data_IF_439051975886
#
_entry.id   IF_439051975886
#
_cell.length_a   1.000
_cell.length_b   1.000
_cell.length_c   1.000
_cell.angle_alpha   90.00
_cell.angle_beta   90.00
_cell.angle_gamma   90.00
#
_symmetry.space_group_name_H-M   'P 1'
#
loop_
_entity.id
_entity.type
_entity.pdbx_description
1 polymer ?
#
# COMPACT_ATOMS: atom_id res chain seq x y z
N UNK A 1 -8.51 -3.41 11.75
CA UNK A 1 -7.62 -2.01 11.07
C UNK A 1 -6.86 -1.80 10.93
N UNK A 2 -5.87 -1.52 10.39
CA UNK A 2 -4.66 -0.91 9.93
C UNK A 2 -4.77 0.69 9.53
N UNK A 3 -4.47 1.08 10.61
CA UNK A 3 -3.62 2.61 10.51
C UNK A 3 -1.78 2.72 10.56
N UNK A 4 -1.82 3.71 9.81
CA UNK A 4 -0.36 4.86 9.57
C UNK A 4 -0.29 5.61 10.54
N UNK A 5 0.67 5.87 11.66
CA UNK A 5 1.09 7.42 12.21
C UNK A 5 2.21 7.87 11.67
N UNK A 6 1.60 8.71 11.76
CA UNK A 6 2.87 9.95 11.33
C UNK A 6 3.48 10.78 11.70
N UNK A 7 4.68 11.01 12.51
CA UNK A 7 5.43 11.86 13.30
C UNK A 7 5.55 13.38 12.49
N UNK A 8 5.13 14.26 13.05
CA UNK A 8 5.09 15.61 12.22
C UNK A 8 6.25 16.25 12.55
N UNK A 9 7.64 15.65 12.73
CA UNK A 9 8.39 15.98 13.50
C UNK A 9 9.99 15.46 12.69
N UNK A 10 10.78 15.92 12.35
CA UNK A 10 12.19 15.56 11.76
C UNK A 10 13.27 15.30 13.01
N UNK A 11 12.41 15.90 13.97
CA UNK A 11 14.03 15.90 14.98
C UNK A 11 13.88 14.19 15.54
N UNK A 12 14.96 13.75 16.01
CA UNK A 12 15.59 12.78 16.46
C UNK A 12 14.67 12.53 18.18
N UNK A 13 14.93 13.43 19.20
CA UNK A 13 13.88 13.37 20.04
C UNK A 13 12.37 14.02 19.62
N UNK A 14 11.03 13.90 19.89
CA UNK A 14 10.05 13.98 19.68
C UNK A 14 8.84 13.86 20.45
N UNK A 15 8.11 14.72 21.01
CA UNK A 15 7.11 14.02 21.78
C UNK A 15 6.00 13.48 20.96
N UNK A 16 5.73 13.96 20.11
CA UNK A 16 4.69 13.80 19.04
C UNK A 16 5.46 11.99 18.56
N UNK A 17 6.43 11.69 18.55
CA UNK A 17 6.52 10.23 18.36
C UNK A 17 6.45 9.54 19.54
N UNK A 18 6.75 10.10 20.66
CA UNK A 18 6.34 9.34 22.05
C UNK A 18 5.11 8.91 21.74
N UNK A 19 4.21 10.38 21.65
CA UNK A 19 2.74 9.91 21.61
C UNK A 19 2.41 8.93 20.77
N UNK A 20 2.77 9.03 19.56
CA UNK A 20 2.64 7.94 18.63
C UNK A 20 2.73 6.52 19.17
N UNK A 21 4.04 5.99 19.82
CA UNK A 21 4.09 5.02 20.31
C UNK A 21 3.57 4.27 21.33
N UNK A 22 3.14 5.62 22.53
CA UNK A 22 2.12 5.22 23.39
C UNK A 22 0.90 4.45 22.77
N UNK A 23 0.29 5.29 21.87
CA UNK A 23 -1.08 5.15 21.16
C UNK A 23 -1.33 3.52 20.79
N UNK A 24 0.47 3.43 20.06
CA UNK A 24 0.90 2.10 19.43
C UNK A 24 0.48 1.11 20.47
N UNK A 25 1.48 0.82 21.48
CA UNK A 25 1.18 0.17 22.46
C UNK A 25 -0.13 0.01 23.49
N UNK A 26 -0.36 1.24 23.71
CA UNK A 26 -1.60 0.84 25.05
C UNK A 26 -3.04 0.29 24.30
N UNK A 27 -3.40 0.96 22.66
CA UNK A 27 -4.55 0.64 21.76
C UNK A 27 -4.14 -0.73 20.99
N UNK A 28 -2.82 -1.46 21.36
CA UNK A 28 -2.77 -2.59 20.01
C UNK A 28 -3.97 -3.63 20.12
N UNK A 29 -4.67 -3.69 20.57
CA UNK A 29 -5.58 -4.38 20.74
C UNK A 29 -7.54 -3.90 19.88
N UNK A 30 -7.18 -2.16 20.04
CA UNK A 30 -8.05 -2.28 19.21
C UNK A 30 -8.28 -2.38 17.40
N UNK A 31 -6.49 -1.62 17.37
CA UNK A 31 -6.50 -1.25 15.56
C UNK A 31 -4.55 -1.69 15.85
N UNK A 32 -4.12 -2.10 14.53
CA UNK A 32 -2.80 -2.25 14.18
C UNK A 32 -2.33 -0.71 14.00
N UNK A 33 -1.43 -0.26 14.68
CA UNK A 33 -0.79 0.88 14.10
C UNK A 33 1.04 1.09 13.72
N UNK A 34 0.89 1.24 12.46
CA UNK A 34 2.44 1.65 11.98
C UNK A 34 2.96 2.79 11.76
N UNK A 35 4.12 3.28 12.74
CA UNK A 35 4.60 4.75 12.72
C UNK A 35 5.45 4.90 11.59
N UNK A 36 5.32 5.89 10.85
CA UNK A 36 6.75 6.41 10.07
C UNK A 36 6.46 7.90 10.08
N UNK A 37 8.48 7.69 9.97
CA UNK A 37 8.63 8.85 10.39
C UNK A 37 9.19 9.72 8.67
N UNK A 38 9.43 11.04 9.34
CA UNK A 38 9.18 12.23 7.97
C UNK A 38 10.81 12.80 7.62
N UNK A 39 11.86 11.68 8.96
CA UNK A 39 13.43 12.28 8.59
C UNK A 39 13.66 11.69 7.55
N UNK A 40 14.85 12.50 6.84
CA UNK A 40 15.33 12.17 5.64
C UNK A 40 14.69 12.26 4.49
N UNK A 41 13.39 13.03 4.29
CA UNK A 41 13.14 13.35 3.35
C UNK A 41 13.28 14.76 2.70
N UNK A 42 13.52 15.15 1.61
CA UNK A 42 14.44 16.52 0.79
C UNK A 42 13.26 17.37 1.24
N UNK A 43 13.51 18.62 1.35
CA UNK A 43 12.36 19.89 0.88
C UNK A 43 12.15 19.57 -0.58
N UNK A 44 11.08 19.98 -0.49
CA UNK A 44 9.60 19.87 -1.53
C UNK A 44 10.67 20.55 -2.52
N UNK A 45 10.49 20.20 -4.04
CA UNK A 45 11.07 20.76 -5.06
C UNK A 45 10.58 19.91 -6.30
N UNK A 46 9.78 20.35 -7.12
CA UNK A 46 8.81 19.95 -7.80
C UNK A 46 9.38 19.42 -9.08
N UNK A 47 10.38 19.62 -9.42
CA UNK A 47 12.13 19.65 -10.58
C UNK A 47 12.58 18.30 -9.89
N UNK A 48 12.42 17.74 -8.99
CA UNK A 48 12.64 16.11 -8.18
C UNK A 48 11.74 15.28 -8.44
N UNK A 49 12.04 13.81 -8.83
CA UNK A 49 10.67 12.64 -8.76
C UNK A 49 10.62 12.48 -7.37
N UNK A 50 9.35 12.26 -6.83
CA UNK A 50 9.42 11.61 -5.78
C UNK A 50 9.38 10.15 -5.49
N UNK A 51 9.42 8.98 -6.96
CA UNK A 51 9.82 7.90 -6.84
C UNK A 51 10.88 7.18 -6.90
N UNK A 52 12.35 8.45 -6.85
CA UNK A 52 13.47 8.43 -6.85
C UNK A 52 13.96 7.94 -5.47
N UNK A 53 12.76 8.81 -4.26
CA UNK A 53 13.24 8.55 -3.17
C UNK A 53 12.48 7.45 -2.05
N UNK A 54 13.49 6.87 -1.68
CA UNK A 54 12.91 5.65 -0.72
C UNK A 54 11.72 6.01 0.11
N UNK A 55 11.91 7.08 0.69
CA UNK A 55 11.44 7.32 2.06
C UNK A 55 9.66 7.86 1.86
N UNK A 56 9.51 8.52 0.19
CA UNK A 56 8.78 9.02 -0.29
C UNK A 56 8.09 7.65 -0.89
N UNK A 57 8.55 6.80 -1.64
CA UNK A 57 7.86 5.79 -1.73
C UNK A 57 7.38 5.04 -0.45
N UNK A 58 8.07 4.64 0.15
CA UNK A 58 7.29 3.82 1.65
C UNK A 58 6.10 4.73 2.26
N UNK A 59 6.56 5.86 1.87
CA UNK A 59 5.22 6.41 2.78
C UNK A 59 3.73 6.97 2.29
N UNK A 60 3.99 6.58 0.55
CA UNK A 60 2.97 6.40 -0.61
C UNK A 60 2.37 5.27 -0.20
N UNK A 61 3.38 4.03 -0.24
CA UNK A 61 2.85 2.87 -0.60
C UNK A 61 1.68 2.68 0.90
N UNK A 62 2.41 3.02 1.86
CA UNK A 62 1.59 2.73 3.26
C UNK A 62 0.92 2.96 3.95
N UNK A 63 0.75 4.70 3.53
CA UNK A 63 -0.52 5.51 3.38
C UNK A 63 -1.60 5.04 2.81
N UNK A 64 -1.26 4.96 1.54
CA UNK A 64 -2.42 4.23 0.24
C UNK A 64 -3.09 3.17 0.93
N UNK A 65 -2.38 2.53 1.36
CA UNK A 65 -2.89 0.58 1.67
C UNK A 65 -3.66 1.05 3.27
N UNK A 66 -3.37 2.07 4.01
CA UNK A 66 -3.88 2.12 5.00
C UNK A 66 -5.38 1.96 5.27
N UNK A 67 -6.13 1.84 6.18
CA UNK A 67 -7.41 2.04 6.40
C UNK A 67 -7.87 3.38 6.63
N UNK A 68 -7.22 4.20 7.43
CA UNK A 68 -6.54 5.57 7.88
C UNK A 68 -5.28 6.01 8.37
N UNK A 69 -5.31 7.40 8.32
CA UNK A 69 -4.13 7.96 9.17
C UNK A 69 -4.23 8.41 10.41
N UNK A 70 -3.23 8.46 11.13
CA UNK A 70 -3.11 9.38 12.61
C UNK A 70 -1.94 10.42 12.50
N UNK A 71 -2.24 11.77 12.51
CA UNK A 71 -0.77 12.41 11.93
C UNK A 71 -0.63 13.20 13.39
N UNK A 72 0.23 13.12 13.99
CA UNK A 72 0.75 13.40 15.31
C UNK A 72 1.61 14.61 15.12
N UNK A 73 1.22 16.32 15.04
CA UNK A 73 1.99 17.35 14.73
C UNK A 73 2.48 18.34 16.06
N UNK A 74 3.36 18.07 15.96
CA UNK A 74 4.08 19.56 16.79
C UNK A 74 3.38 21.43 16.94
N UNK A 75 3.52 21.81 17.44
CA UNK A 75 3.30 22.98 17.44
C UNK A 75 4.28 23.99 17.15
N UNK A 76 4.81 24.87 15.72
CA UNK A 76 5.98 25.76 15.64
C UNK A 76 5.70 26.95 15.35
N UNK A 77 5.62 27.94 16.19
CA UNK A 77 5.44 29.41 15.71
C UNK A 77 3.81 29.43 15.31
N UNK A 78 3.03 28.74 15.85
CA UNK A 78 1.31 28.49 15.91
C UNK A 78 1.07 27.97 14.32
N UNK A 79 2.21 27.15 13.90
CA UNK A 79 2.09 26.39 12.60
C UNK A 79 2.34 25.18 13.10
N UNK A 80 2.29 24.11 11.70
CA UNK A 80 2.67 22.56 11.97
C UNK A 80 4.16 22.85 11.31
N UNK A 81 5.28 21.77 11.50
CA UNK A 81 6.59 21.73 11.08
C UNK A 81 6.79 22.04 10.05
N UNK A 82 7.81 22.99 9.50
CA UNK A 82 7.93 22.53 8.18
C UNK A 82 8.60 21.44 7.27
N UNK A 83 8.41 20.42 8.13
CA UNK A 83 9.19 19.15 8.15
C UNK A 83 8.01 18.02 6.98
N UNK A 84 6.73 18.64 7.90
CA UNK A 84 5.24 18.43 8.06
C UNK A 84 4.60 18.58 6.72
N UNK A 85 4.72 19.79 6.79
CA UNK A 85 4.07 20.74 5.51
C UNK A 85 4.81 20.56 3.83
N UNK A 86 6.35 19.87 3.86
CA UNK A 86 7.03 19.71 3.16
C UNK A 86 6.98 18.24 2.21
N UNK A 87 6.76 17.64 3.37
CA UNK A 87 6.28 15.84 3.08
C UNK A 87 4.78 15.77 2.81
N UNK A 88 4.10 16.77 3.30
CA UNK A 88 2.46 17.12 2.93
C UNK A 88 2.83 17.66 1.14
N UNK A 89 3.53 18.11 0.96
CA UNK A 89 3.68 18.92 -0.54
C UNK A 89 4.01 17.46 -1.62
N UNK A 90 4.98 16.69 -1.25
CA UNK A 90 5.77 15.63 -1.99
C UNK A 90 4.53 14.66 -2.22
N UNK A 91 3.62 14.64 -1.35
CA UNK A 91 2.47 13.60 -1.59
C UNK A 91 1.16 14.37 -1.58
N UNK A 92 1.02 15.46 -2.60
CA UNK A 92 -0.39 16.25 -3.06
C UNK A 92 0.09 16.93 -3.71
N UNK A 93 1.38 16.65 -4.78
CA UNK A 93 1.94 16.97 -5.87
C UNK A 93 1.21 15.78 -7.24
N UNK A 94 2.39 15.03 -7.54
CA UNK A 94 2.22 14.34 -8.75
C UNK A 94 1.31 13.00 -7.69
N UNK A 95 1.58 12.91 -7.10
CA UNK A 95 0.69 11.70 -5.73
C UNK A 95 -0.43 12.28 -4.67
N UNK A 96 -1.69 11.57 -4.80
CA UNK A 96 -2.14 11.61 -3.67
C UNK A 96 -2.74 10.61 -2.51
N UNK A 97 -1.85 10.16 -2.26
CA UNK A 97 -2.32 9.26 -0.84
C UNK A 97 -3.10 9.50 0.18
N UNK A 98 -3.37 10.78 0.58
CA UNK A 98 -4.49 11.31 1.49
C UNK A 98 -5.71 11.48 0.83
N UNK A 99 -5.92 11.18 -0.41
CA UNK A 99 -6.93 11.74 -1.06
C UNK A 99 -8.11 10.45 -0.76
N UNK A 100 -9.55 11.22 0.13
CA UNK A 100 -10.58 10.62 0.33
C UNK A 100 -9.88 9.81 1.58
N UNK A 101 -8.79 9.89 2.33
CA UNK A 101 -8.32 8.64 3.46
C UNK A 101 -8.70 9.65 4.53
N UNK A 102 -9.06 8.60 5.44
CA UNK A 102 -9.85 9.14 6.87
C UNK A 102 -8.40 9.51 7.55
N UNK A 103 -8.20 10.79 7.97
CA UNK A 103 -7.34 11.68 8.98
C UNK A 103 -7.72 12.16 10.39
N UNK A 104 -7.25 11.51 11.16
CA UNK A 104 -6.98 11.85 12.55
C UNK A 104 -6.13 12.49 12.65
N UNK A 105 -5.70 13.72 13.70
CA UNK A 105 -5.05 14.74 14.16
C UNK A 105 -4.52 14.29 15.53
N UNK A 106 -3.38 14.64 16.19
CA UNK A 106 -3.17 14.18 17.43
C UNK A 106 -1.58 15.78 17.87
N UNK A 107 -1.67 15.54 18.67
CA UNK A 107 -0.12 16.35 19.21
C UNK A 107 -0.20 16.75 20.50
N UNK A 108 1.31 16.78 20.61
CA UNK A 108 2.00 17.10 21.72
C UNK A 108 3.03 18.47 21.50
N UNK A 109 2.76 19.37 22.60
CA UNK A 109 3.70 20.81 22.45
C UNK A 109 3.89 20.77 24.22
N UNK A 110 4.51 21.79 24.14
CA UNK A 110 5.80 21.73 25.33
C UNK A 110 4.51 22.73 26.31
N UNK A 111 3.69 23.59 25.87
CA UNK A 111 2.87 24.17 26.70
C UNK A 111 1.71 24.42 27.22
N UNK A 112 0.35 24.83 27.74
CA UNK A 112 -0.84 24.36 27.93
C UNK A 112 -1.66 24.22 26.67
N UNK A 113 -1.62 25.16 25.88
CA UNK A 113 -2.31 25.21 24.54
C UNK A 113 -2.32 24.12 23.80
N UNK A 114 -1.50 22.96 24.18
CA UNK A 114 -1.20 21.70 23.18
C UNK A 114 -0.51 22.31 21.87
N UNK A 115 -1.55 21.73 20.66
CA UNK A 115 -0.83 21.92 19.28
C UNK A 115 -2.43 22.19 18.95
N UNK A 116 -3.03 23.42 19.08
CA UNK A 116 -4.45 23.67 18.96
C UNK A 116 -4.19 24.41 17.47
N UNK A 117 -3.29 25.23 17.79
CA UNK A 117 -3.49 26.29 16.21
C UNK A 117 -2.42 25.44 15.35
N UNK A 118 -1.84 24.62 15.67
CA UNK A 118 -1.17 24.02 14.39
C UNK A 118 -2.35 22.69 13.89
N UNK A 119 -2.88 21.97 14.88
CA UNK A 119 -4.19 21.72 14.58
C UNK A 119 -5.09 22.07 13.32
N UNK A 120 -5.11 23.25 14.19
CA UNK A 120 -6.31 24.11 13.26
C UNK A 120 -5.56 24.02 11.81
N UNK A 121 -4.25 25.05 11.52
CA UNK A 121 -3.80 25.20 10.42
C UNK A 121 -3.87 23.32 9.46
N UNK A 122 -3.17 22.74 10.21
CA UNK A 122 -3.05 21.20 9.22
C UNK A 122 -4.46 20.52 8.75
N UNK A 123 -5.26 21.13 9.54
CA UNK A 123 -6.95 20.70 8.93
C UNK A 123 -7.17 21.15 7.60
N UNK A 124 -6.91 22.85 7.65
CA UNK A 124 -6.97 23.24 6.53
C UNK A 124 -6.14 23.10 5.39
N UNK A 125 -4.77 22.69 5.61
CA UNK A 125 -4.12 21.84 4.55
C UNK A 125 -4.66 20.57 3.99
N UNK A 126 -5.12 19.73 4.88
CA UNK A 126 -5.76 18.27 4.31
C UNK A 126 -7.14 18.11 4.01
N UNK A 127 -7.75 19.64 3.89
CA UNK A 127 -8.95 20.01 3.44
C UNK A 127 -8.75 20.45 1.97
N UNK A 128 -7.19 21.01 1.65
CA UNK A 128 -7.29 21.37 0.36
C UNK A 128 -7.22 20.32 -0.88
N UNK A 129 -7.51 21.58 -2.32
CA UNK A 129 -7.65 20.67 -3.13
C UNK A 129 -6.23 20.30 -3.81
N UNK A 130 -5.89 18.58 -4.12
CA UNK A 130 -4.98 17.59 -4.28
C UNK A 130 -4.17 17.18 -2.80
N UNK A 131 -4.97 17.62 -2.15
CA UNK A 131 -4.97 16.62 -0.40
C UNK A 131 -6.17 15.68 -0.35
N UNK A 132 -7.17 16.56 -0.27
CA UNK A 132 -9.04 16.04 -0.43
C UNK A 132 -9.13 15.08 0.40
N UNK A 133 -8.27 15.04 2.22
CA UNK A 133 -8.39 14.01 2.83
C UNK A 133 -9.74 14.30 4.11
N UNK A 134 -10.41 13.02 4.34
CA UNK A 134 -11.42 13.08 5.10
C UNK A 134 -10.77 13.36 7.01
N UNK A 135 -11.12 14.42 6.91
CA UNK A 135 -10.16 14.62 8.31
C UNK A 135 -11.59 14.74 9.84
N UNK A 136 -11.11 13.95 10.60
CA UNK A 136 -11.94 13.76 11.94
C UNK A 136 -12.37 14.95 12.83
N UNK A 137 -13.76 15.68 12.67
CA UNK A 137 -14.44 16.77 13.07
C UNK A 137 -13.97 16.72 14.99
N UNK A 138 -14.21 17.14 15.22
CA UNK A 138 -14.43 17.55 16.54
C UNK A 138 -13.95 16.70 17.88
N UNK A 139 -13.10 15.95 17.14
CA UNK A 139 -11.99 14.99 18.79
C UNK A 139 -10.72 15.37 18.07
N UNK A 140 -9.85 16.42 19.03
CA UNK A 140 -8.76 16.99 18.78
C UNK A 140 -8.49 16.79 20.00
N UNK A 141 -7.17 15.74 19.78
CA UNK A 141 -6.15 15.55 21.05
C UNK A 141 -5.33 16.50 21.15
N UNK A 142 -5.44 17.45 22.53
CA UNK A 142 -4.26 18.47 22.80
C UNK A 142 -3.32 18.19 23.59
N UNK A 143 -2.27 17.23 23.71
CA UNK A 143 -1.40 17.10 24.65
C UNK A 143 -0.48 18.62 25.19
N UNK A 144 -0.97 19.14 25.85
CA UNK A 144 -0.02 19.91 26.94
C UNK A 144 0.82 19.81 27.77
N UNK A 145 2.07 20.46 28.17
CA UNK A 145 2.70 19.80 29.07
C UNK A 145 3.54 18.84 28.55
N UNK A 146 4.12 18.73 27.57
CA UNK A 146 3.99 17.24 27.16
C UNK A 146 5.77 16.88 27.62
N UNK A 147 6.52 17.40 28.04
CA UNK A 147 7.92 17.47 28.98
C UNK A 147 7.40 16.68 30.61
N UNK A 148 6.17 17.15 30.87
CA UNK A 148 5.80 15.97 32.06
C UNK A 148 4.57 15.63 32.16
N UNK A 149 4.09 15.23 30.72
CA UNK A 149 2.99 14.76 30.35
C UNK A 149 3.47 13.01 30.13
N UNK A 150 4.61 12.41 30.20
CA UNK A 150 5.18 11.13 30.03
C UNK A 150 5.66 10.40 30.91
N UNK A 151 5.98 9.50 31.29
CA UNK A 151 6.67 8.74 32.50
C UNK A 151 8.14 8.16 32.02
N UNK A 152 8.99 7.81 32.37
CA UNK A 152 10.70 7.30 32.11
C UNK A 152 9.96 6.07 30.87
N UNK A 153 9.09 5.34 30.84
CA UNK A 153 8.40 4.20 30.09
C UNK A 153 8.01 4.50 28.24
N UNK A 154 7.76 6.14 28.38
CA UNK A 154 6.89 6.50 27.47
C UNK A 154 5.33 6.61 27.68
N UNK A 155 5.16 6.25 28.65
CA UNK A 155 3.42 6.18 29.40
C UNK A 155 2.63 7.78 29.50
N UNK A 156 1.84 7.90 28.88
CA UNK A 156 0.71 9.02 29.36
C UNK A 156 0.78 8.88 31.14
N UNK A 157 1.20 10.08 32.02
CA UNK A 157 0.63 9.62 33.72
C UNK A 157 -0.52 10.08 33.75
N UNK A 158 -1.73 11.25 33.30
CA UNK A 158 -2.85 11.37 33.96
C UNK A 158 -3.54 10.36 33.31
N UNK A 159 -4.92 9.48 34.07
CA UNK A 159 -5.27 8.26 33.48
C UNK A 159 -7.13 9.18 32.74
N UNK A 160 -7.07 10.76 32.83
CA UNK A 160 -8.17 11.38 32.37
C UNK A 160 -8.03 11.65 31.09
N UNK A 161 -6.63 11.93 30.72
CA UNK A 161 -5.86 12.12 29.70
C UNK A 161 -6.01 10.97 28.96
N UNK A 162 -5.18 9.74 29.12
CA UNK A 162 -5.76 8.33 28.60
C UNK A 162 -6.97 8.10 28.16
N UNK A 163 -7.69 8.53 28.85
CA UNK A 163 -9.53 7.56 28.48
C UNK A 163 -9.68 8.90 27.62
N UNK A 164 -9.54 10.44 27.76
CA UNK A 164 -9.99 10.92 26.32
C UNK A 164 -8.90 10.67 24.71
N UNK A 165 -8.06 10.15 25.31
CA UNK A 165 -7.51 9.86 23.80
C UNK A 165 -7.96 8.48 23.32
N UNK A 166 -8.62 7.85 24.04
CA UNK A 166 -9.22 6.81 23.90
C UNK A 166 -10.78 7.15 23.20
N UNK A 167 -11.23 7.89 24.09
CA UNK A 167 -12.62 8.25 23.31
C UNK A 167 -12.52 8.73 22.44
N UNK A 168 -11.46 9.28 21.73
CA UNK A 168 -11.04 9.87 20.56
C UNK A 168 -10.59 9.13 19.18
N UNK A 169 -9.97 7.89 19.69
CA UNK A 169 -9.69 6.92 19.12
C UNK A 169 -10.58 6.09 18.72
N UNK A 170 -12.04 5.72 19.36
CA UNK A 170 -12.99 4.73 19.12
C UNK A 170 -13.48 6.05 18.50
N UNK A 171 -13.43 7.14 18.15
CA UNK A 171 -14.79 7.69 17.99
C UNK A 171 -13.97 7.84 16.05
N UNK A 172 -12.08 7.59 16.10
CA UNK A 172 -11.54 7.65 14.33
C UNK A 172 -12.10 6.52 14.41
N UNK A 173 -11.63 5.18 14.58
CA UNK A 173 -12.50 3.70 14.28
C UNK A 173 -13.90 4.03 13.67
N UNK A 174 -14.20 4.43 14.11
CA UNK A 174 -16.17 4.27 13.49
C UNK A 174 -16.05 5.62 12.34
N UNK A 175 -15.10 6.47 12.73
CA UNK A 175 -15.42 7.26 11.28
C UNK A 175 -14.83 6.81 10.38
N UNK A 176 -13.40 6.05 10.48
CA UNK A 176 -13.19 5.10 9.39
C UNK A 176 -13.91 4.36 8.31
N UNK A 177 -15.14 3.87 9.56
CA UNK A 177 -16.31 2.85 8.75
C UNK A 177 -17.02 3.46 7.67
N UNK A 178 -17.34 4.65 8.96
CA UNK A 178 -18.72 5.54 7.91
C UNK A 178 -18.20 6.69 6.18
N UNK A 179 -16.52 6.33 6.75
CA UNK A 179 -16.02 6.99 5.93
C UNK A 179 -15.92 6.13 4.31
N UNK A 180 -15.32 4.55 4.75
CA UNK A 180 -14.53 3.53 3.76
C UNK A 180 -16.34 3.32 3.15
N UNK A 181 -17.36 3.90 3.66
CA UNK A 181 -18.82 3.48 2.61
C UNK A 181 -19.00 4.75 1.68
N UNK A 182 -18.42 5.70 1.55
CA UNK A 182 -18.26 6.90 0.37
C UNK A 182 -17.51 7.01 -0.21
N UNK A 183 -16.49 5.42 -0.35
CA UNK A 183 -15.28 5.43 -1.34
C UNK A 183 -16.73 4.72 -2.60
N UNK A 184 -16.06 5.64 -3.81
CA UNK A 184 -16.83 4.50 -5.23
C UNK A 184 -15.41 3.81 -5.55
N UNK A 185 -15.69 2.71 -5.47
CA UNK A 185 -14.51 2.23 -7.04
C UNK A 185 -13.95 3.33 -7.81
N UNK A 186 -13.11 3.05 -8.46
CA UNK A 186 -12.76 4.00 -9.41
C UNK A 186 -12.82 2.90 -10.61
N UNK A 187 -14.13 3.76 -11.65
CA UNK A 187 -14.16 2.85 -12.72
C UNK A 187 -13.39 2.08 -13.44
N UNK A 188 -14.26 0.73 -13.52
CA UNK A 188 -12.62 -0.01 -14.22
C UNK A 188 -13.25 -0.13 -15.87
N UNK A 189 -11.81 -0.16 -16.34
CA UNK A 189 -11.84 0.28 -18.03
C UNK A 189 -11.43 -1.44 -18.22
N UNK A 190 -12.56 -1.88 -19.40
CA UNK A 190 -12.48 -3.17 -19.77
C UNK A 190 -11.20 -3.57 -19.64
N UNK A 191 -10.84 -5.07 -19.30
CA UNK A 191 -9.76 -5.78 -19.58
C UNK A 191 -9.41 -6.34 -20.53
N UNK A 192 -7.96 -5.92 -21.24
CA UNK A 192 -7.98 -6.84 -22.33
C UNK A 192 -7.33 -8.28 -22.56
N UNK A 193 -8.47 -9.41 -21.99
CA UNK A 193 -8.15 -10.53 -21.82
C UNK A 193 -7.57 -11.61 -22.81
N UNK A 194 -7.49 -10.78 -24.17
CA UNK A 194 -7.18 -11.60 -25.34
C UNK A 194 -6.10 -11.01 -25.74
N UNK A 195 -5.71 -10.15 -24.97
CA UNK A 195 -4.07 -10.05 -25.11
C UNK A 195 -4.07 -9.02 -27.00
N UNK A 196 -5.01 -8.06 -27.08
CA UNK A 196 -4.99 -7.16 -28.33
C UNK A 196 -4.09 -6.47 -28.36
N UNK A 197 -4.15 -5.36 -27.31
CA UNK A 197 -2.46 -4.62 -27.31
C UNK A 197 -1.17 -5.09 -26.58
N UNK A 198 -0.18 -4.23 -27.25
CA UNK A 198 0.79 -4.93 -26.62
C UNK A 198 1.61 -4.02 -25.86
N UNK A 199 2.45 -4.29 -25.27
CA UNK A 199 3.26 -3.73 -24.20
C UNK A 199 4.75 -3.83 -24.24
N UNK A 200 5.83 -2.99 -23.66
CA UNK A 200 6.91 -3.10 -23.56
C UNK A 200 7.50 -4.36 -23.95
N UNK A 201 6.84 -5.25 -23.33
CA UNK A 201 7.59 -6.57 -22.92
C UNK A 201 6.81 -7.87 -24.25
N UNK A 202 5.97 -7.50 -24.63
CA UNK A 202 5.13 -8.53 -25.82
C UNK A 202 6.02 -8.63 -26.47
N UNK A 203 5.94 -10.08 -26.57
CA UNK A 203 6.85 -11.04 -27.74
C UNK A 203 6.07 -11.34 -28.91
N UNK A 204 5.97 -10.23 -30.13
CA UNK A 204 5.21 -10.19 -31.49
C UNK A 204 6.07 -11.18 -32.33
N UNK A 205 4.78 -11.91 -33.07
CA UNK A 205 4.95 -12.66 -34.24
C UNK A 205 5.31 -14.28 -34.23
N UNK A 206 4.40 -14.25 -32.94
CA UNK A 206 4.12 -16.01 -32.77
C UNK A 206 2.84 -15.86 -32.01
N UNK A 207 1.73 -16.47 -31.98
CA UNK A 207 0.28 -16.83 -31.06
C UNK A 207 0.73 -17.04 -30.09
N UNK A 208 0.13 -16.52 -29.35
CA UNK A 208 0.06 -16.71 -27.49
C UNK A 208 -0.43 -17.75 -27.31
N UNK A 209 -1.38 -18.36 -27.74
CA UNK A 209 -2.08 -19.77 -27.50
C UNK A 209 -1.42 -20.90 -28.40
N UNK A 210 0.30 -20.08 -28.44
CA UNK A 210 0.85 -21.59 -29.58
C UNK A 210 0.89 -22.63 -28.25
N UNK A 211 1.09 -23.82 -28.71
CA UNK A 211 1.38 -25.16 -28.04
C UNK A 211 3.21 -24.85 -27.34
N UNK A 212 3.98 -24.73 -28.31
CA UNK A 212 5.27 -24.36 -28.02
C UNK A 212 5.49 -22.78 -28.09
N UNK A 213 4.89 -22.34 -27.55
CA UNK A 213 5.38 -20.66 -27.51
C UNK A 213 6.10 -20.52 -26.84
N UNK A 214 6.73 -21.17 -26.03
CA UNK A 214 8.14 -21.07 -25.20
C UNK A 214 9.43 -21.08 -26.24
N UNK A 215 9.15 -22.22 -26.71
CA UNK A 215 10.30 -22.80 -27.36
C UNK A 215 10.63 -21.57 -28.55
N UNK A 216 9.03 -21.37 -29.37
CA UNK A 216 9.79 -20.18 -30.41
C UNK A 216 10.16 -19.01 -29.78
N UNK A 217 9.10 -18.19 -28.60
CA UNK A 217 9.47 -17.09 -27.83
C UNK A 217 11.02 -17.16 -27.40
N UNK A 218 11.73 -18.02 -26.73
CA UNK A 218 12.55 -18.47 -26.95
C UNK A 218 13.51 -17.98 -27.63
N UNK A 219 13.68 -18.66 -29.09
CA UNK A 219 14.13 -18.76 -30.20
C UNK A 219 14.43 -17.07 -30.68
N UNK A 220 12.99 -16.37 -30.72
CA UNK A 220 12.79 -15.49 -31.66
C UNK A 220 13.59 -14.53 -30.26
N UNK A 221 13.40 -14.35 -29.28
CA UNK A 221 14.01 -12.98 -28.29
C UNK A 221 15.33 -13.67 -28.22
N UNK A 222 16.25 -14.72 -28.27
CA UNK A 222 17.38 -14.77 -28.04
C UNK A 222 17.27 -15.27 -26.45
N UNK A 223 16.70 -16.05 -25.98
CA UNK A 223 16.70 -16.23 -24.54
C UNK A 223 17.62 -17.52 -24.16
N UNK A 224 18.13 -16.65 -22.68
CA UNK A 224 19.46 -17.93 -22.53
C UNK A 224 18.81 -18.92 -21.68
N UNK A 225 19.77 -20.23 -21.37
CA UNK A 225 19.11 -21.25 -20.53
C UNK A 225 20.30 -21.77 -19.99
N UNK A 226 20.42 -22.69 -19.31
CA UNK A 226 21.73 -23.20 -18.55
C UNK A 226 22.59 -22.44 -17.67
N UNK A 227 23.69 -22.25 -17.94
CA UNK A 227 24.64 -21.87 -16.92
C UNK A 227 25.36 -20.31 -16.88
N UNK A 228 24.29 -19.50 -18.30
CA UNK A 228 24.31 -18.26 -18.58
C UNK A 228 24.01 -17.11 -17.34
N UNK A 229 24.66 -16.38 -16.70
CA UNK A 229 24.86 -15.33 -15.31
C UNK A 229 23.82 -14.31 -15.80
N UNK A 230 22.92 -13.93 -14.76
CA UNK A 230 21.83 -13.50 -15.09
C UNK A 230 22.37 -11.82 -13.35
N UNK A 231 22.16 -10.80 -13.56
CA UNK A 231 22.36 -9.70 -12.74
C UNK A 231 21.33 -9.66 -12.43
N UNK A 232 20.89 -9.90 -10.83
CA UNK A 232 19.47 -9.57 -10.34
C UNK A 232 19.77 -7.98 -9.45
N UNK A 233 18.74 -7.57 -8.92
CA UNK A 233 19.07 -6.05 -8.31
C UNK A 233 19.78 -6.14 -7.10
N UNK A 234 19.74 -7.61 -6.41
CA UNK A 234 20.64 -7.85 -5.11
C UNK A 234 21.45 -8.62 -5.46
N UNK A 235 21.66 -9.91 -6.29
CA UNK A 235 22.54 -10.83 -6.30
C UNK A 235 23.45 -11.07 -7.77
N UNK A 236 23.50 -12.10 -8.25
CA UNK A 236 24.11 -12.83 -9.78
C UNK A 236 23.90 -14.01 -9.28
N UNK A 237 23.24 -14.75 -10.03
CA UNK A 237 22.88 -16.04 -10.50
C UNK A 237 22.85 -16.99 -11.79
N UNK A 238 23.44 -17.80 -12.16
CA UNK A 238 23.08 -19.02 -13.78
C UNK A 238 21.33 -18.73 -13.70
N UNK A 239 21.05 -18.90 -15.05
CA UNK A 239 19.67 -19.43 -15.34
C UNK A 239 19.17 -20.69 -14.52
N UNK A 240 20.34 -21.57 -14.68
CA UNK A 240 19.79 -22.86 -13.78
C UNK A 240 19.76 -22.80 -12.29
N UNK A 241 20.32 -21.70 -11.85
CA UNK A 241 20.03 -21.50 -10.04
C UNK A 241 18.66 -20.63 -9.93
N UNK A 242 18.47 -19.83 -11.21
CA UNK A 242 16.94 -19.52 -10.80
C UNK A 242 16.21 -20.47 -10.98
N UNK A 243 15.91 -21.05 -11.78
CA UNK A 243 15.07 -22.34 -11.77
C UNK A 243 15.01 -23.35 -10.85
N UNK A 244 16.09 -23.83 -10.36
CA UNK A 244 16.32 -24.30 -9.48
C UNK A 244 15.79 -23.72 -7.94
N UNK A 245 16.18 -22.51 -7.26
CA UNK A 245 15.57 -21.59 -6.28
C UNK A 245 14.05 -21.47 -6.59
N UNK A 246 13.54 -20.99 -8.19
CA UNK A 246 11.76 -21.05 -7.96
C UNK A 246 11.28 -22.59 -7.83
N UNK A 247 11.86 -23.77 -8.07
CA UNK A 247 11.57 -24.78 -8.23
C UNK A 247 11.19 -24.89 -6.59
N UNK A 248 12.06 -24.83 -5.64
CA UNK A 248 12.19 -25.24 -4.26
C UNK A 248 11.12 -24.39 -3.75
N UNK A 249 10.61 -23.25 -3.88
CA UNK A 249 9.54 -22.34 -3.41
C UNK A 249 8.28 -23.71 -2.90
N UNK A 250 7.93 -23.17 -1.70
CA UNK A 250 6.78 -24.12 -1.01
C UNK A 250 5.90 -23.88 -1.38
N UNK A 251 5.44 -23.18 -2.43
CA UNK A 251 4.26 -22.73 -2.93
C UNK A 251 4.17 -22.53 -4.50
N UNK A 252 2.85 -22.47 -5.26
CA UNK A 252 2.99 -22.22 -6.66
C UNK A 252 3.37 -20.76 -6.93
N UNK A 253 4.21 -20.70 -7.72
CA UNK A 253 4.36 -19.08 -8.26
C UNK A 253 4.03 -19.42 -9.54
N UNK A 254 3.26 -18.00 -9.94
CA UNK A 254 2.40 -17.92 -11.69
C UNK A 254 2.76 -16.21 -12.02
N UNK A 255 3.04 -16.31 -13.09
CA UNK A 255 3.42 -14.70 -13.45
C UNK A 255 2.73 -14.79 -14.56
N UNK A 256 1.56 -13.38 -14.50
CA UNK A 256 0.99 -12.92 -16.07
C UNK A 256 1.40 -11.19 -16.12
N UNK A 257 1.61 -10.83 -16.80
CA UNK A 257 2.43 -9.58 -17.50
C UNK A 257 1.47 -8.49 -17.33
N UNK A 258 1.49 -7.13 -17.63
CA UNK A 258 0.30 -6.54 -17.58
C UNK A 258 -0.37 -6.27 -18.91
N UNK A 259 -0.53 -7.16 -20.14
CA UNK A 259 -1.49 -7.63 -21.22
C UNK A 259 -1.98 -8.20 -21.29
N UNK A 260 -1.91 -8.76 -19.54
CA UNK A 260 -2.62 -10.22 -19.54
C UNK A 260 -2.59 -11.30 -20.10
N UNK A 261 -0.99 -11.88 -20.62
CA UNK A 261 -0.49 -13.17 -21.46
C UNK A 261 0.03 -14.03 -19.97
N UNK A 262 -0.20 -15.38 -19.79
CA UNK A 262 0.14 -16.06 -18.66
C UNK A 262 1.61 -16.27 -18.97
N UNK A 263 2.53 -16.28 -18.61
CA UNK A 263 3.78 -16.41 -18.73
C UNK A 263 4.63 -17.42 -18.28
N UNK A 264 4.76 -17.57 -16.99
CA UNK A 264 5.27 -19.00 -16.19
C UNK A 264 4.63 -19.49 -15.09
N UNK A 265 4.84 -20.71 -14.78
CA UNK A 265 4.82 -20.76 -13.39
C UNK A 265 5.90 -21.97 -12.92
N UNK A 266 6.21 -21.90 -11.91
CA UNK A 266 7.07 -22.93 -11.51
C UNK A 266 6.97 -24.30 -10.75
N UNK A 267 5.79 -24.81 -10.71
CA UNK A 267 5.32 -26.24 -10.42
C UNK A 267 4.20 -27.07 -10.99
N UNK A 268 4.75 -27.70 -12.03
CA UNK A 268 4.08 -29.20 -12.36
C UNK A 268 3.39 -30.08 -11.36
N UNK A 269 2.34 -29.79 -10.70
CA UNK A 269 1.44 -30.81 -9.97
C UNK A 269 1.47 -31.81 -10.13
N UNK A 270 2.03 -33.17 -9.37
CA UNK A 270 2.44 -34.54 -9.92
C UNK A 270 1.09 -35.18 -10.37
N UNK A 271 -0.10 -34.80 -10.33
CA UNK A 271 -1.59 -34.71 -11.05
C UNK A 271 -2.18 -33.36 -11.11
N UNK A 272 -2.21 -33.19 -11.99
CA UNK A 272 -3.09 -32.02 -12.71
C UNK A 272 -4.25 -32.30 -12.75
N UNK A 273 -4.84 -33.64 -13.37
CA UNK A 273 -6.10 -34.30 -13.31
C UNK A 273 -6.85 -34.02 -11.97
N UNK A 274 -5.95 -33.73 -10.88
CA UNK A 274 -6.67 -33.40 -9.50
C UNK A 274 -7.41 -32.20 -8.98
N UNK A 275 -6.72 -30.87 -10.31
CA UNK A 275 -6.97 -29.95 -10.16
C UNK A 275 -8.68 -28.98 -10.59
N UNK A 276 -9.02 -28.51 -9.72
CA UNK A 276 -10.25 -27.30 -10.79
C UNK A 276 -9.64 -26.15 -11.33
N UNK A 277 -8.65 -26.26 -12.59
CA UNK A 277 -7.96 -25.73 -12.97
C UNK A 277 -6.82 -25.79 -12.99
N UNK A 278 -6.71 -27.09 -13.29
CA UNK A 278 -5.02 -27.20 -14.09
C UNK A 278 -4.18 -26.29 -14.58
N UNK A 279 -3.06 -26.91 -14.11
CA UNK A 279 -1.85 -26.14 -14.78
C UNK A 279 -0.88 -27.21 -15.82
N UNK A 280 -0.62 -26.44 -17.19
CA UNK A 280 0.01 -27.87 -17.76
C UNK A 280 0.72 -27.19 -18.59
N UNK A 281 2.24 -27.69 -19.23
CA UNK A 281 3.23 -26.89 -19.94
C UNK A 281 2.75 -26.30 -21.13
N UNK A 282 2.33 -26.66 -21.68
CA UNK A 282 1.42 -25.88 -23.18
C UNK A 282 0.99 -24.33 -22.95
N UNK A 283 0.09 -24.23 -21.14
CA UNK A 283 -0.51 -22.47 -20.99
C UNK A 283 0.31 -21.75 -20.93
N UNK A 284 2.12 -21.90 -20.98
CA UNK A 284 3.05 -20.99 -21.10
C UNK A 284 3.05 -20.35 -22.23
N UNK A 285 2.63 -18.83 -22.42
CA UNK A 285 2.47 -18.31 -23.69
C UNK A 285 1.20 -18.00 -23.48
N UNK A 286 -0.16 -18.93 -23.05
CA UNK A 286 -1.65 -18.61 -23.33
C UNK A 286 -2.07 -17.07 -22.79
N UNK A 287 -3.26 -16.47 -23.68
CA UNK A 287 -4.22 -15.49 -23.42
C UNK A 287 -4.61 -15.86 -21.72
N UNK A 288 -5.33 -14.87 -21.38
CA UNK A 288 -5.49 -15.03 -20.27
C UNK A 288 -7.29 -15.71 -20.34
N UNK A 289 -7.68 -15.20 -21.70
CA UNK A 289 -9.09 -16.09 -21.49
C UNK A 289 -9.34 -17.27 -21.72
N UNK A 290 -7.68 -17.44 -22.64
CA UNK A 290 -7.33 -18.56 -23.16
C UNK A 290 -7.57 -19.97 -21.94
N UNK A 291 -6.85 -19.48 -21.16
CA UNK A 291 -6.24 -20.04 -19.67
C UNK A 291 -7.48 -20.45 -19.07
N UNK A 292 -8.57 -19.21 -19.11
CA UNK A 292 -9.51 -19.95 -18.87
C UNK A 292 -11.18 -19.91 -19.46
N UNK A 293 -10.56 -20.58 -20.31
CA UNK A 293 -11.65 -21.06 -21.50
C UNK A 293 -12.73 -21.89 -20.72
N UNK A 294 -12.46 -22.60 -20.24
CA UNK A 294 -13.97 -23.44 -19.34
C UNK A 294 -14.90 -22.72 -18.74
N UNK A 295 -14.32 -21.60 -18.20
CA UNK A 295 -15.33 -20.63 -17.45
C UNK A 295 -16.53 -19.91 -18.29
N UNK A 296 -18.24 -19.86 -17.95
CA UNK A 296 -18.75 -19.35 -18.90
C UNK A 296 -18.38 -18.24 -19.01
N UNK A 297 -19.11 -17.13 -20.18
CA UNK A 297 -18.63 -15.43 -20.50
C UNK A 297 -19.15 -14.74 -19.40
N UNK A 298 -20.43 -15.32 -18.66
CA UNK A 298 -20.72 -14.40 -17.78
C UNK A 298 -19.93 -14.43 -16.36
N UNK A 299 -18.80 -15.74 -16.46
CA UNK A 299 -17.73 -15.57 -15.00
C UNK A 299 -16.64 -14.94 -15.79
N UNK A 300 -16.33 -14.65 -17.14
CA UNK A 300 -15.32 -14.28 -17.28
C UNK A 300 -15.61 -12.39 -16.83
N UNK A 301 -16.59 -12.33 -16.95
CA UNK A 301 -16.64 -10.73 -16.42
C UNK A 301 -16.52 -10.20 -15.07
N UNK A 302 -16.60 -11.31 -14.41
CA UNK A 302 -16.24 -10.78 -12.81
C UNK A 302 -14.24 -11.87 -12.94
N UNK A 303 -13.69 -12.44 -13.61
CA UNK A 303 -12.14 -12.21 -13.76
C UNK A 303 -11.52 -10.72 -14.17
N UNK A 304 -12.63 -10.25 -15.47
CA UNK A 304 -12.24 -8.82 -15.65
C UNK A 304 -12.07 -7.58 -14.41
N UNK A 305 -13.53 -7.68 -13.78
CA UNK A 305 -14.06 -7.07 -12.81
C UNK A 305 -12.89 -7.31 -11.66
N UNK A 306 -12.67 -8.53 -11.49
CA UNK A 306 -11.23 -8.27 -9.98
C UNK A 306 -10.00 -8.32 -10.21
N UNK A 307 -9.33 -7.91 -11.65
CA UNK A 307 -8.20 -7.70 -12.48
C UNK A 307 -8.52 -6.35 -12.67
N UNK A 308 -9.24 -5.14 -12.91
CA UNK A 308 -9.44 -4.04 -13.11
C UNK A 308 -9.71 -4.23 -11.39
N UNK A 309 -10.42 -4.46 -10.61
CA UNK A 309 -10.23 -3.47 -9.08
C UNK A 309 -8.74 -3.62 -8.63
N UNK A 310 -8.32 -4.89 -8.35
CA UNK A 310 -7.21 -5.25 -8.06
C UNK A 310 -5.70 -3.90 -8.57
N UNK A 311 -5.89 -4.15 -9.95
CA UNK A 311 -5.30 -2.63 -10.64
C UNK A 311 -5.42 -1.20 -10.33
N UNK A 312 -6.68 -1.24 -10.18
CA UNK A 312 -6.99 0.15 -8.99
C UNK A 312 -6.68 0.38 -7.76
N UNK A 313 -5.89 -0.64 -7.13
CA UNK A 313 -5.67 -0.43 -5.99
C UNK A 313 -6.81 -0.95 -4.75
N UNK A 314 -8.26 -1.22 -5.42
CA UNK A 314 -9.18 -1.18 -4.43
C UNK A 314 -9.68 -2.46 -4.00
N UNK A 315 -8.47 -3.54 -3.52
CA UNK A 315 -8.26 -4.54 -2.52
C UNK A 315 -9.70 -4.92 -1.72
N UNK A 316 -10.15 -3.66 -1.23
CA UNK A 316 -11.38 -4.06 -0.13
C UNK A 316 -12.33 -4.54 -1.08
N UNK A 317 -12.62 -4.12 -2.49
CA UNK A 317 -14.38 -4.70 -2.59
C UNK A 317 -13.61 -6.44 -3.60
N UNK A 318 -12.48 -7.30 -3.27
CA UNK A 318 -12.39 -8.34 -3.86
C UNK A 318 -11.49 -9.18 -2.53
N UNK A 319 -12.56 -8.73 -1.51
CA UNK A 319 -11.82 -9.45 -0.11
C UNK A 319 -12.37 -11.15 -0.41
N UNK A 320 -11.39 -12.47 -0.79
CA UNK A 320 -11.32 -13.42 -0.66
C UNK A 320 -11.37 -14.25 0.73
N UNK A 321 -12.35 -14.65 0.99
CA UNK A 321 -12.14 -15.52 2.40
C UNK A 321 -11.09 -16.40 2.42
N UNK A 322 -10.28 -15.96 2.83
CA UNK A 322 -9.18 -17.70 2.71
C UNK A 322 -9.54 -18.89 3.84
N UNK A 323 -10.08 -19.84 3.16
CA UNK A 323 -10.86 -21.29 3.86
C UNK A 323 -9.99 -21.36 4.89
N UNK A 324 -10.31 -21.32 6.14
CA UNK A 324 -9.78 -21.47 7.82
C UNK A 324 -9.54 -20.35 8.38
N UNK A 325 -9.84 -19.37 8.16
CA UNK A 325 -9.63 -17.92 9.03
C UNK A 325 -11.07 -17.91 9.19
N UNK A 326 -10.44 -17.80 11.08
CA UNK A 326 -12.06 -17.71 12.15
C UNK A 326 -13.09 -16.04 11.79
N UNK A 327 -13.82 -16.78 12.08
CA UNK A 327 -14.82 -15.83 11.33
C UNK A 327 -14.52 -14.14 12.45
#
# INVERSE_FOLDING_TARGET
MKFVGIVGSNAEISYNRKLLHFIKKHFAKQFELEILEIDNIPLFNQDLKWDENFQLRLLYNKITRADGVIISTPEHNHTISPALKSVIEWLSYDVHPFENKPVMIVGASYYDQGTSRAQVHLRKIMDAPGVNAYVLPGNEFLLGKAKQAFDEDGNIIDERTVSFLGLCLDNFVKYVEVVSKLKKPKPIAPEDLDVTNSISTTIQGIDPDDPDWVEKAAELVGAVSGDTYVKLDHGILTVNQIDMFLKAMPFELTYADDNNQFLYYNNAHDNPDTMLAKRVPAQSGDRLSTVHSSLPEGRMKNVEFVIGVLRNGDKEYVRTIVPGTPA
#
